data_IF_901431655940
#
_entry.id   IF_901431655940
#
_cell.length_a   1.000
_cell.length_b   1.000
_cell.length_c   1.000
_cell.angle_alpha   90.00
_cell.angle_beta   90.00
_cell.angle_gamma   90.00
#
_symmetry.space_group_name_H-M   'P 1'
#
loop_
_entity.id
_entity.type
_entity.pdbx_description
1 polymer ?
#
# COMPACT_ATOMS: atom_id res chain seq x y z
N UNK A 1 14.48 3.17 -16.41
CA UNK A 1 13.09 3.11 -15.38
C UNK A 1 12.28 4.61 -16.14
N UNK A 2 10.61 4.82 -16.46
CA UNK A 2 10.01 6.06 -16.16
C UNK A 2 9.52 6.57 -14.85
N UNK A 3 9.95 7.13 -14.04
CA UNK A 3 9.55 7.70 -13.04
C UNK A 3 8.19 7.79 -12.75
N UNK A 4 7.32 7.94 -13.75
CA UNK A 4 5.88 8.28 -14.10
C UNK A 4 5.01 6.73 -14.23
N UNK A 5 5.56 5.80 -14.30
CA UNK A 5 5.44 4.44 -14.20
C UNK A 5 5.87 3.96 -13.07
N UNK A 6 7.05 3.78 -12.17
CA UNK A 6 7.36 3.80 -11.40
C UNK A 6 6.25 3.99 -9.94
N UNK A 7 6.05 5.22 -10.05
CA UNK A 7 4.88 5.78 -9.18
C UNK A 7 3.18 5.35 -9.28
N UNK A 8 2.86 5.51 -10.74
CA UNK A 8 1.55 4.67 -11.10
C UNK A 8 1.77 3.36 -10.17
N UNK A 9 2.62 2.69 -10.41
CA UNK A 9 2.57 0.90 -9.70
C UNK A 9 2.97 0.95 -9.01
N UNK A 10 3.53 1.54 -7.79
CA UNK A 10 3.10 1.96 -6.51
C UNK A 10 1.49 2.23 -5.88
N UNK A 11 1.04 3.89 -7.13
CA UNK A 11 -0.01 3.93 -6.36
C UNK A 11 -1.42 2.79 -6.55
N UNK A 12 -1.07 2.29 -7.85
CA UNK A 12 -2.15 0.66 -8.02
C UNK A 12 -1.90 0.26 -6.81
N UNK A 13 -1.05 -0.63 -6.55
CA UNK A 13 -0.16 -1.63 -5.38
C UNK A 13 -0.96 -1.38 -4.12
N UNK A 14 -1.06 -0.04 -3.55
CA UNK A 14 -1.58 0.76 -2.70
C UNK A 14 -3.04 0.72 -2.38
N UNK A 15 -3.76 0.76 -3.96
CA UNK A 15 -5.30 0.85 -3.96
C UNK A 15 -5.76 -0.40 -3.75
N UNK A 16 -4.66 -1.45 -4.23
CA UNK A 16 -5.27 -3.33 -3.89
C UNK A 16 -5.38 -3.38 -2.78
N UNK A 17 -4.09 -3.09 -1.83
CA UNK A 17 -3.97 -3.72 -0.64
C UNK A 17 -4.78 -2.58 0.15
N UNK A 18 -4.71 -1.19 0.33
CA UNK A 18 -6.31 -1.09 0.71
C UNK A 18 -7.79 -1.88 1.00
N UNK A 19 -8.26 -1.93 -0.74
CA UNK A 19 -9.39 -2.54 -1.00
C UNK A 19 -9.13 -4.15 -0.46
N UNK A 20 -8.07 -4.89 -0.41
CA UNK A 20 -8.17 -6.34 -0.23
C UNK A 20 -8.12 -6.22 2.13
N UNK A 21 -7.64 -5.15 2.56
CA UNK A 21 -8.05 -4.82 3.67
C UNK A 21 -9.07 -4.81 4.41
N UNK A 22 -10.04 -4.13 3.20
CA UNK A 22 -11.40 -3.22 3.86
C UNK A 22 -12.18 -5.22 3.53
N UNK A 23 -11.91 -5.75 2.73
CA UNK A 23 -12.85 -6.86 2.51
C UNK A 23 -12.43 -7.81 3.44
N UNK A 24 -11.02 -8.03 3.51
CA UNK A 24 -10.79 -9.11 4.89
C UNK A 24 -11.43 -8.28 5.90
N UNK A 25 -11.23 -7.05 6.49
CA UNK A 25 -12.00 -7.02 7.77
C UNK A 25 -13.49 -6.96 7.86
N UNK A 26 -14.61 -6.97 6.50
CA UNK A 26 -15.38 -7.56 6.41
C UNK A 26 -15.49 -8.91 6.87
N UNK A 27 -14.80 -9.58 6.06
CA UNK A 27 -15.06 -11.19 5.88
C UNK A 27 -14.55 -12.21 6.97
N UNK A 28 -13.45 -11.55 7.89
CA UNK A 28 -12.87 -12.36 9.00
C UNK A 28 -13.20 -12.08 10.33
N UNK A 29 -13.29 -13.24 11.17
CA UNK A 29 -13.48 -13.09 13.06
C UNK A 29 -12.45 -11.75 13.14
N UNK A 30 -12.77 -10.77 14.34
CA UNK A 30 -12.70 -9.98 14.69
C UNK A 30 -11.13 -9.59 14.77
N UNK A 31 -10.71 -10.76 15.65
CA UNK A 31 -9.20 -11.03 16.11
C UNK A 31 -8.24 -10.90 14.57
N UNK A 32 -8.45 -11.14 13.68
CA UNK A 32 -7.61 -12.00 12.57
C UNK A 32 -8.38 -10.50 11.65
N UNK A 33 -9.23 -9.69 11.47
CA UNK A 33 -9.26 -8.46 11.13
C UNK A 33 -8.52 -7.49 10.96
N UNK A 34 -8.69 -7.51 12.95
CA UNK A 34 -7.74 -6.57 13.10
C UNK A 34 -6.14 -6.52 13.33
N UNK A 35 -5.67 -7.85 13.29
CA UNK A 35 -4.62 -8.47 13.16
C UNK A 35 -3.84 -8.25 11.46
N UNK A 36 -5.01 -8.48 10.73
CA UNK A 36 -4.51 -8.45 9.15
C UNK A 36 -4.46 -6.86 8.86
N UNK A 37 -5.30 -6.13 9.21
CA UNK A 37 -5.47 -5.00 9.25
C UNK A 37 -4.45 -3.96 9.34
N UNK A 38 -3.90 -4.16 11.17
CA UNK A 38 -2.54 -3.73 11.39
C UNK A 38 -1.26 -4.41 10.41
N UNK A 39 -1.40 -5.64 9.59
CA UNK A 39 -0.21 -5.83 8.63
C UNK A 39 -0.29 -5.10 7.62
N UNK A 40 -1.41 -4.76 7.06
CA UNK A 40 -1.94 -4.12 6.18
C UNK A 40 -1.19 -2.57 5.70
N UNK A 41 -1.48 -2.03 7.00
CA UNK A 41 -1.22 -0.65 7.93
C UNK A 41 0.15 -0.42 7.26
N UNK A 42 0.96 -1.03 7.76
CA UNK A 42 2.30 -1.34 8.14
C UNK A 42 3.23 -1.43 6.60
N UNK A 43 2.58 -2.39 5.93
CA UNK A 43 2.68 -2.28 4.34
C UNK A 43 1.87 -1.26 3.71
N UNK A 44 0.98 -0.52 4.00
CA UNK A 44 0.85 0.87 2.94
C UNK A 44 1.55 1.99 3.27
N UNK A 45 2.11 1.85 5.29
CA UNK A 45 3.11 2.94 5.01
C UNK A 45 4.27 2.31 4.51
N UNK A 46 4.80 1.45 4.36
CA UNK A 46 6.33 1.22 3.76
C UNK A 46 6.24 2.02 2.15
N UNK A 47 5.37 1.60 1.57
CA UNK A 47 4.90 2.04 0.07
C UNK A 47 4.51 3.36 -0.11
N UNK A 48 4.27 3.67 0.71
CA UNK A 48 4.17 5.26 0.65
C UNK A 48 5.48 5.98 1.10
N UNK A 49 6.25 5.74 1.88
CA UNK A 49 7.59 5.69 2.06
C UNK A 49 8.41 5.90 0.80
N UNK A 50 7.60 4.74 0.33
CA UNK A 50 8.61 4.56 -1.00
C UNK A 50 8.00 5.94 -2.35
N UNK A 51 7.04 5.60 -2.39
CA UNK A 51 6.23 6.46 -3.18
C UNK A 51 7.02 8.30 -2.97
N UNK A 52 7.03 8.45 -1.66
CA UNK A 52 7.93 9.55 -1.36
C UNK A 52 9.24 9.99 -1.39
N UNK A 53 9.81 8.64 -1.52
CA UNK A 53 11.00 8.60 -2.21
C UNK A 53 11.45 8.62 -3.44
N UNK A 54 10.84 7.97 -4.04
CA UNK A 54 10.68 7.64 -5.38
C UNK A 54 10.95 9.43 -6.37
N UNK A 55 9.41 10.22 -5.47
CA UNK A 55 8.91 11.58 -5.91
C UNK A 55 9.92 12.48 -5.95
N UNK A 56 10.96 12.17 -4.78
CA UNK A 56 11.88 13.43 -4.33
C UNK A 56 13.21 13.00 -4.95
N UNK A 57 13.85 11.98 -5.20
CA UNK A 57 14.97 11.06 -5.46
C UNK A 57 15.24 10.76 -6.43
N UNK A 58 14.07 10.52 -7.24
CA UNK A 58 14.25 10.24 -8.78
C UNK A 58 14.41 11.53 -9.68
N UNK A 59 15.24 11.55 -9.64
CA UNK A 59 15.76 12.47 -11.04
C UNK A 59 15.60 11.90 -12.20
N UNK A 60 15.03 12.28 -13.43
CA UNK A 60 14.61 11.78 -14.29
C UNK A 60 15.73 10.60 -14.80
#
# INVERSE_FOLDING_TARGET
>A
MNKKIIQRVLIGLIVIIVIASVICYMVLPPWKAFYLACCGGVIIINLLLSLFFVSKNFKK
#
